data_IF_949459216871
#
_entry.id   IF_949459216871
#
_cell.length_a   1.000
_cell.length_b   1.000
_cell.length_c   1.000
_cell.angle_alpha   90.00
_cell.angle_beta   90.00
_cell.angle_gamma   90.00
#
_symmetry.space_group_name_H-M   'P 1'
#
loop_
_entity.id
_entity.type
_entity.pdbx_description
1 polymer ?
#
# COMPACT_ATOMS: atom_id res chain seq x y z
N UNK A 1 -20.06 6.90 -14.06
CA UNK A 1 -19.62 6.19 -14.63
C UNK A 1 -20.59 5.32 -15.34
N UNK A 2 -20.76 4.91 -16.56
CA UNK A 2 -21.79 3.80 -17.25
C UNK A 2 -21.19 4.41 -18.63
N UNK A 3 -20.18 4.19 -19.44
CA UNK A 3 -19.78 3.69 -21.13
C UNK A 3 -17.98 2.84 -20.83
N UNK A 4 -18.64 2.03 -21.36
CA UNK A 4 -16.46 0.84 -21.47
C UNK A 4 -15.78 0.68 -20.14
N UNK A 5 -16.40 1.38 -19.23
CA UNK A 5 -15.52 1.15 -17.89
C UNK A 5 -15.99 1.21 -16.56
N UNK A 6 -16.72 0.45 -15.58
CA UNK A 6 -16.86 0.61 -14.21
C UNK A 6 -18.48 0.78 -14.31
N UNK A 7 -19.34 0.70 -12.47
CA UNK A 7 -20.50 0.51 -12.55
C UNK A 7 -21.53 1.88 -11.60
N UNK A 8 -22.50 2.08 -12.16
CA UNK A 8 -23.06 3.07 -11.21
C UNK A 8 -24.39 2.68 -10.72
N UNK A 9 -24.82 2.74 -9.38
CA UNK A 9 -26.09 2.35 -9.02
C UNK A 9 -26.37 3.19 -7.81
N UNK A 10 -27.06 4.18 -7.98
CA UNK A 10 -27.15 5.35 -6.68
C UNK A 10 -26.23 5.86 -6.07
N UNK A 11 -25.57 5.81 -5.00
CA UNK A 11 -24.99 6.00 -3.90
C UNK A 11 -23.49 4.71 -4.34
N UNK A 12 -23.55 3.96 -5.02
CA UNK A 12 -22.76 2.91 -5.10
C UNK A 12 -21.81 3.15 -6.31
N UNK A 13 -20.74 3.37 -6.74
CA UNK A 13 -19.67 3.20 -7.49
C UNK A 13 -18.83 2.12 -7.68
N UNK A 14 -18.36 1.28 -8.62
CA UNK A 14 -17.25 0.11 -8.76
C UNK A 14 -16.52 0.74 -9.81
N UNK A 15 -15.34 0.63 -9.89
CA UNK A 15 -14.49 0.60 -10.66
C UNK A 15 -13.58 -0.33 -10.84
N UNK A 16 -12.96 -0.96 -11.99
CA UNK A 16 -11.40 -1.54 -11.76
C UNK A 16 -9.88 -1.50 -12.24
N UNK A 17 -10.37 0.20 -11.59
CA UNK A 17 -8.86 1.00 -11.69
C UNK A 17 -8.45 1.36 -10.63
N UNK A 18 -7.73 -0.07 -10.06
CA UNK A 18 -6.78 0.16 -8.90
C UNK A 18 -5.96 1.44 -9.07
N UNK A 19 -5.58 2.45 -8.05
CA UNK A 19 -4.91 3.61 -8.10
C UNK A 19 -6.09 4.76 -8.20
N UNK A 20 -6.64 4.45 -8.79
CA UNK A 20 -7.82 5.78 -9.14
C UNK A 20 -7.67 6.98 -8.35
N UNK A 21 -7.46 6.64 -6.95
CA UNK A 21 -7.53 7.49 -6.06
C UNK A 21 -6.22 7.99 -5.43
N UNK A 22 -5.08 7.52 -6.03
CA UNK A 22 -3.93 8.03 -6.29
C UNK A 22 -3.52 9.32 -6.58
N UNK A 23 -4.64 9.92 -7.99
CA UNK A 23 -4.31 11.10 -8.79
C UNK A 23 -4.81 12.08 -7.41
N UNK A 24 -4.57 13.02 -7.17
CA UNK A 24 -4.40 13.80 -6.92
C UNK A 24 -5.73 14.55 -7.28
N UNK A 25 -5.80 15.38 -8.24
CA UNK A 25 -7.20 15.81 -9.33
C UNK A 25 -8.34 14.97 -9.30
N UNK A 26 -8.29 14.12 -9.55
CA UNK A 26 -9.24 13.18 -9.52
C UNK A 26 -10.07 13.08 -8.71
N UNK A 27 -9.07 12.72 -7.53
CA UNK A 27 -9.22 12.49 -6.03
C UNK A 27 -10.37 13.53 -5.56
N UNK A 28 -9.92 14.52 -5.99
CA UNK A 28 -10.41 16.28 -5.18
C UNK A 28 -11.88 16.30 -5.81
N UNK A 29 -11.86 16.27 -7.55
CA UNK A 29 -13.04 15.90 -7.28
C UNK A 29 -13.77 15.64 -7.11
N UNK A 30 -13.67 13.86 -7.30
CA UNK A 30 -14.52 12.67 -6.54
C UNK A 30 -15.25 13.38 -5.33
N UNK A 31 -14.35 13.39 -4.59
CA UNK A 31 -14.54 13.68 -2.76
C UNK A 31 -15.05 14.95 -2.78
N UNK A 32 -15.46 16.04 -4.01
CA UNK A 32 -16.21 17.34 -3.52
C UNK A 32 -17.93 16.72 -4.60
N UNK A 33 -17.74 15.92 -5.88
CA UNK A 33 -19.03 15.39 -6.08
C UNK A 33 -19.60 14.36 -5.12
N UNK A 34 -18.53 13.79 -4.21
CA UNK A 34 -19.50 12.49 -3.06
C UNK A 34 -20.10 13.80 -1.96
N UNK A 35 -19.75 14.41 -1.71
CA UNK A 35 -19.85 15.79 -0.45
C UNK A 35 -21.13 16.66 -1.01
N UNK A 36 -21.38 16.61 -2.12
CA UNK A 36 -22.42 17.32 -2.69
C UNK A 36 -23.69 16.31 -2.10
N UNK A 37 -23.61 15.32 -3.46
CA UNK A 37 -24.30 14.37 -3.09
C UNK A 37 -24.67 13.80 -1.48
N UNK A 38 -23.96 14.00 -0.29
CA UNK A 38 -23.85 14.00 1.09
C UNK A 38 -24.57 14.93 1.81
N UNK A 39 -25.24 16.35 0.96
CA UNK A 39 -25.32 17.48 1.93
C UNK A 39 -24.16 18.25 2.75
N UNK A 40 -23.14 17.84 2.32
CA UNK A 40 -21.61 18.51 3.57
C UNK A 40 -20.92 19.66 2.65
N UNK A 41 -20.75 20.47 3.38
CA UNK A 41 -19.92 21.07 3.12
C UNK A 41 -18.46 20.39 3.71
N UNK A 42 -18.03 20.59 2.47
CA UNK A 42 -16.52 20.14 2.28
C UNK A 42 -15.08 20.69 1.60
N UNK A 43 -14.18 21.26 1.65
CA UNK A 43 -13.12 21.72 1.36
C UNK A 43 -12.33 20.31 0.93
N UNK A 44 -11.45 20.18 -0.06
CA UNK A 44 -10.65 19.51 -0.32
C UNK A 44 -9.15 20.01 -0.18
N UNK A 45 -8.19 18.25 0.52
CA UNK A 45 -6.98 18.88 1.15
C UNK A 45 -5.99 18.90 -0.14
N UNK A 46 -4.57 19.72 0.41
CA UNK A 46 -3.86 20.00 -0.75
C UNK A 46 -2.47 19.02 -0.84
N UNK A 47 -2.76 18.07 0.22
CA UNK A 47 -1.91 16.61 0.30
C UNK A 47 -1.90 15.59 -0.75
N UNK A 48 0.06 15.80 -1.63
CA UNK A 48 0.05 15.01 -2.85
C UNK A 48 0.22 13.76 -2.12
N UNK A 49 -0.34 13.13 -2.85
CA UNK A 49 -0.41 11.33 -2.60
C UNK A 49 1.23 10.93 -3.28
N UNK A 50 1.26 11.75 -4.39
CA UNK A 50 2.95 11.17 -4.98
C UNK A 50 4.18 11.54 -3.95
N UNK A 51 3.80 12.83 -3.15
CA UNK A 51 4.85 13.52 -2.67
C UNK A 51 4.63 12.35 -1.20
N UNK A 52 3.46 12.46 -0.95
CA UNK A 52 3.27 11.37 0.78
C UNK A 52 3.72 10.12 0.51
N UNK A 53 3.67 9.46 -0.78
CA UNK A 53 4.43 7.92 -0.84
C UNK A 53 5.86 7.97 -1.05
N UNK A 54 6.54 9.21 -1.62
CA UNK A 54 7.90 9.37 -1.96
C UNK A 54 8.15 9.25 -0.84
N UNK A 55 7.82 10.28 0.26
CA UNK A 55 8.77 10.57 1.65
C UNK A 55 8.68 9.03 2.64
N UNK A 56 7.57 8.24 2.72
CA UNK A 56 7.09 6.98 3.01
C UNK A 56 8.13 6.27 2.16
N UNK A 57 8.70 5.82 1.32
CA UNK A 57 9.59 5.52 0.16
C UNK A 57 11.09 5.74 1.16
N UNK A 58 11.35 6.89 1.07
CA UNK A 58 12.54 7.33 1.38
C UNK A 58 12.56 6.97 2.93
N UNK A 59 11.67 7.57 4.01
CA UNK A 59 11.62 7.18 4.93
C UNK A 59 12.17 5.52 5.37
N UNK A 60 11.32 4.68 4.62
CA UNK A 60 11.46 3.47 4.57
C UNK A 60 13.29 2.78 3.83
N UNK A 61 13.44 3.33 2.74
CA UNK A 61 15.26 3.34 2.65
C UNK A 61 15.97 3.88 3.68
N UNK A 62 15.83 5.09 3.94
CA UNK A 62 16.91 5.59 5.42
C UNK A 62 16.81 3.96 6.31
N UNK A 63 15.51 3.84 7.12
CA UNK A 63 15.46 2.79 8.04
C UNK A 63 16.15 1.84 7.64
N UNK A 64 15.98 1.17 6.51
CA UNK A 64 16.72 -0.13 6.00
C UNK A 64 18.50 0.57 5.58
N UNK A 65 18.93 1.49 5.30
CA UNK A 65 20.09 1.85 5.13
C UNK A 65 21.22 2.37 6.28
N UNK A 66 20.48 2.86 7.64
CA UNK A 66 20.91 3.26 8.70
C UNK A 66 20.52 2.01 9.75
N UNK A 67 20.00 1.07 9.64
CA UNK A 67 19.37 0.42 11.00
C UNK A 67 19.52 -1.54 10.62
N UNK A 68 19.21 -2.05 9.06
CA UNK A 68 19.18 -2.64 8.92
C UNK A 68 21.10 -3.48 8.84
N UNK A 69 21.15 -4.93 8.70
CA UNK A 69 22.29 -5.91 8.58
C UNK A 69 22.00 -6.26 7.00
N UNK A 70 21.94 -5.02 5.81
CA UNK A 70 21.62 -5.66 4.59
C UNK A 70 22.76 -6.66 4.32
N UNK A 71 24.11 -7.06 4.52
CA UNK A 71 24.74 -7.80 4.63
C UNK A 71 24.52 -9.50 4.78
N UNK A 72 24.24 -9.30 6.28
CA UNK A 72 23.14 -10.42 6.67
C UNK A 72 22.35 -10.71 6.22
N UNK A 73 21.43 -10.09 5.73
CA UNK A 73 20.35 -10.25 5.01
C UNK A 73 20.18 -10.90 3.55
N UNK A 74 21.33 -9.86 3.09
CA UNK A 74 21.42 -10.96 1.78
C UNK A 74 21.77 -12.10 1.67
N UNK A 75 23.33 -12.70 2.81
CA UNK A 75 23.90 -13.99 3.23
C UNK A 75 22.72 -14.47 3.46
N UNK A 76 21.35 -14.95 4.44
CA UNK A 76 20.45 -15.61 4.45
C UNK A 76 19.63 -15.74 3.33
N UNK A 77 19.34 -14.87 2.39
CA UNK A 77 18.38 -14.93 1.07
C UNK A 77 19.29 -16.05 0.33
N UNK A 78 20.65 -15.93 0.05
CA UNK A 78 21.30 -16.45 -0.69
C UNK A 78 21.57 -17.99 -0.14
N UNK A 79 22.32 -18.22 1.39
CA UNK A 79 22.57 -19.48 1.91
C UNK A 79 21.51 -20.42 3.20
N UNK A 80 20.58 -19.52 2.88
CA UNK A 80 19.57 -20.06 4.30
C UNK A 80 19.86 -19.62 5.31
N UNK A 81 18.96 -20.11 6.47
CA UNK A 81 19.42 -19.64 7.91
C UNK A 81 20.70 -20.85 8.22
N UNK A 82 21.44 -20.13 9.06
CA UNK A 82 22.64 -21.25 10.02
C UNK A 82 21.58 -22.23 10.73
N UNK A 83 22.57 -23.18 10.23
CA UNK A 83 22.52 -24.71 10.52
C UNK A 83 22.37 -24.86 12.03
N UNK A 84 21.40 -25.45 12.97
CA UNK A 84 21.36 -25.70 14.23
C UNK A 84 20.92 -24.88 15.01
N UNK A 85 19.85 -23.80 14.53
CA UNK A 85 18.99 -22.71 14.76
C UNK A 85 17.60 -23.41 15.39
N UNK A 86 16.79 -23.27 16.20
CA UNK A 86 15.99 -23.71 16.88
C UNK A 86 15.08 -22.99 15.83
N UNK A 87 13.73 -24.02 16.21
CA UNK A 87 12.86 -23.82 14.89
C UNK A 87 11.56 -23.12 16.15
N UNK A 88 11.29 -22.06 15.30
CA UNK A 88 9.65 -21.48 16.05
C UNK A 88 8.47 -21.77 15.36
N UNK A 89 7.57 -22.52 16.31
CA UNK A 89 6.30 -23.03 15.97
C UNK A 89 5.49 -21.88 15.01
N UNK A 90 4.87 -22.27 14.12
CA UNK A 90 4.60 -23.52 14.18
C UNK A 90 5.62 -24.16 12.52
N UNK A 91 6.33 -23.44 12.21
CA UNK A 91 7.69 -23.43 11.32
C UNK A 91 8.88 -25.07 11.27
N UNK A 92 8.68 -25.56 12.04
CA UNK A 92 9.31 -26.96 12.31
C UNK A 92 9.50 -27.65 11.37
N UNK A 93 10.08 -28.14 10.45
CA UNK A 93 9.91 -29.08 9.66
C UNK A 93 9.06 -30.72 10.26
N UNK A 94 8.47 -31.11 9.51
CA UNK A 94 8.06 -32.44 10.45
C UNK A 94 9.39 -33.48 10.62
N UNK A 95 9.13 -34.62 11.50
CA UNK A 95 9.85 -34.95 12.09
C UNK A 95 10.25 -36.05 11.03
N UNK A 96 11.75 -36.25 11.14
CA UNK A 96 12.20 -37.90 10.04
C UNK A 96 11.84 -38.99 10.60
N UNK A 97 11.14 -39.90 10.20
CA UNK A 97 10.37 -40.78 10.79
C UNK A 97 11.77 -41.90 10.65
#
# INVERSE_FOLDING_TARGET
MVADEGAETERVLGTHWHGLLENDTFRRKFLLWAADRAGRDFVPGEVSFQAAREAQLNLLGDLVAENLDTKAVIDLLERGAPAGLPFVPPGAPPAAG
#
